data_IF_810885899310
#
_entry.id   IF_810885899310
#
_cell.length_a   1.000
_cell.length_b   1.000
_cell.length_c   1.000
_cell.angle_alpha   90.00
_cell.angle_beta   90.00
_cell.angle_gamma   90.00
#
_symmetry.space_group_name_H-M   'P 1'
#
loop_
_entity.id
_entity.type
_entity.pdbx_description
1 polymer ?
#
# COMPACT_ATOMS: atom_id res chain seq x y z
N UNK A 1 37.80 -1.45 -0.54
CA UNK A 1 36.64 -2.44 0.41
C UNK A 1 35.87 -1.58 1.59
N UNK A 2 34.92 -0.71 0.61
CA UNK A 2 34.18 0.15 1.57
C UNK A 2 32.71 -1.12 2.02
N UNK A 3 32.66 -0.85 3.32
CA UNK A 3 31.33 -1.52 4.03
C UNK A 3 29.84 -0.29 4.07
N UNK A 4 29.26 -0.61 2.70
CA UNK A 4 28.46 0.28 2.34
C UNK A 4 27.09 -0.64 2.73
N UNK A 5 27.08 -0.54 4.06
CA UNK A 5 25.45 -1.20 5.00
C UNK A 5 24.40 -0.26 4.49
N UNK A 6 23.73 -0.74 4.26
CA UNK A 6 22.92 0.17 3.64
C UNK A 6 21.58 0.78 4.60
N UNK A 7 22.15 1.47 5.40
CA UNK A 7 20.81 2.05 6.72
C UNK A 7 19.69 1.99 5.95
N UNK A 8 19.03 2.33 4.37
CA UNK A 8 18.38 3.31 3.97
C UNK A 8 17.08 1.82 3.13
N UNK A 9 17.55 0.33 3.46
CA UNK A 9 16.45 -0.67 3.32
C UNK A 9 15.53 -0.88 4.68
N UNK A 10 15.25 -0.03 5.83
CA UNK A 10 15.01 -0.52 6.82
C UNK A 10 13.67 -0.15 6.68
N UNK A 11 12.41 -0.60 7.70
CA UNK A 11 10.99 -0.62 7.40
C UNK A 11 10.79 0.24 8.18
N UNK A 12 11.80 0.84 9.26
CA UNK A 12 11.68 1.80 10.14
C UNK A 12 11.82 3.25 8.94
N UNK A 13 13.10 3.30 8.15
CA UNK A 13 13.70 3.93 7.56
C UNK A 13 12.34 4.47 6.39
N UNK A 14 11.67 3.38 6.06
CA UNK A 14 10.54 3.31 4.91
C UNK A 14 9.40 4.00 5.26
N UNK A 15 8.54 3.71 6.94
CA UNK A 15 7.67 4.50 7.47
C UNK A 15 7.60 6.19 8.11
N UNK A 16 9.52 6.28 8.28
CA UNK A 16 9.93 7.86 8.75
C UNK A 16 9.44 8.70 6.88
N UNK A 17 10.19 8.22 5.71
CA UNK A 17 10.09 8.54 4.74
C UNK A 17 8.27 8.45 4.41
N UNK A 18 7.73 8.11 4.27
CA UNK A 18 6.29 7.71 4.33
C UNK A 18 5.49 8.95 5.33
N UNK A 19 5.93 8.79 6.54
CA UNK A 19 4.88 10.11 7.31
C UNK A 19 5.78 11.63 6.48
N UNK A 20 6.84 12.05 6.09
CA UNK A 20 7.35 12.90 5.64
C UNK A 20 6.94 13.54 4.64
N UNK A 21 6.30 12.79 3.64
CA UNK A 21 6.09 12.21 2.11
C UNK A 21 4.57 12.84 2.11
N UNK A 22 4.02 12.25 3.43
CA UNK A 22 2.12 12.17 3.51
C UNK A 22 1.80 13.63 3.91
N UNK A 23 2.86 14.69 4.98
CA UNK A 23 2.59 15.51 5.16
C UNK A 23 2.78 16.76 4.41
N UNK A 24 4.00 16.35 3.55
CA UNK A 24 4.27 17.27 2.11
C UNK A 24 2.95 17.68 1.22
N UNK A 25 2.22 16.23 1.35
CA UNK A 25 1.43 16.10 0.70
C UNK A 25 -0.06 16.61 0.80
N UNK A 26 0.16 16.37 2.15
CA UNK A 26 -1.52 17.22 2.38
C UNK A 26 -1.35 18.87 2.67
N UNK A 27 -0.03 19.07 3.04
CA UNK A 27 0.29 20.24 2.76
C UNK A 27 0.19 21.11 1.38
N UNK A 28 0.53 20.62 0.53
CA UNK A 28 0.67 20.64 -0.89
C UNK A 28 -0.77 20.64 -1.29
N UNK A 29 -1.92 19.72 -0.59
CA UNK A 29 -3.05 19.60 -1.29
C UNK A 29 -3.88 20.89 -0.97
N UNK A 30 -3.88 20.92 0.45
CA UNK A 30 -4.37 21.98 1.45
C UNK A 30 -4.21 23.79 0.54
N UNK A 31 -2.98 23.74 0.22
CA UNK A 31 -2.96 24.78 -0.92
C UNK A 31 -3.38 24.79 -2.03
N UNK A 32 -3.47 23.71 -2.86
CA UNK A 32 -4.00 23.57 -4.32
C UNK A 32 -5.18 24.17 -4.66
N UNK A 33 -5.56 24.19 -5.35
CA UNK A 33 -6.89 24.87 -6.25
C UNK A 33 -7.09 23.60 -7.34
N UNK A 34 -6.44 22.59 -8.10
CA UNK A 34 -5.96 21.57 -8.61
C UNK A 34 -6.31 20.28 -8.59
N UNK A 35 -5.99 20.01 -6.80
CA UNK A 35 -6.41 18.69 -6.70
C UNK A 35 -7.21 18.36 -5.93
N UNK A 36 -7.70 16.74 -6.05
CA UNK A 36 -8.81 16.42 -5.29
C UNK A 36 -8.28 15.72 -4.23
N UNK A 37 -7.31 15.26 -3.79
CA UNK A 37 -6.92 14.91 -2.78
C UNK A 37 -7.15 15.67 -1.37
N UNK A 38 -7.88 15.34 -0.86
CA UNK A 38 -8.18 15.34 0.48
C UNK A 38 -6.73 15.39 1.31
N UNK A 39 -6.89 16.21 2.36
CA UNK A 39 -5.27 16.44 2.79
C UNK A 39 -5.53 15.75 4.55
N UNK A 40 -5.39 14.71 4.34
CA UNK A 40 -5.87 13.08 5.50
C UNK A 40 -4.86 12.31 4.98
N UNK A 41 -3.89 12.17 4.31
CA UNK A 41 -3.12 10.88 4.28
C UNK A 41 -2.18 11.22 5.42
N UNK A 42 -1.39 11.92 6.04
CA UNK A 42 -0.59 11.73 7.00
C UNK A 42 -1.26 11.17 8.65
N UNK A 43 -2.72 11.82 8.42
CA UNK A 43 -3.24 10.51 9.41
C UNK A 43 -3.00 9.24 9.48
N UNK A 44 -3.44 9.05 8.22
CA UNK A 44 -3.35 7.82 7.59
C UNK A 44 -2.21 7.08 7.93
N UNK A 45 -1.09 7.63 7.43
CA UNK A 45 0.14 7.03 8.05
C UNK A 45 0.37 6.92 9.16
N UNK A 46 -0.08 7.86 9.90
CA UNK A 46 0.35 7.98 11.31
C UNK A 46 -0.68 6.55 12.15
N UNK A 47 -1.59 6.26 11.80
CA UNK A 47 -2.55 5.52 12.36
C UNK A 47 -1.59 4.26 11.86
N UNK A 48 -1.80 3.73 10.68
CA UNK A 48 -1.36 2.67 10.17
C UNK A 48 0.21 2.70 10.66
N UNK A 49 1.09 3.25 10.75
CA UNK A 49 2.39 2.85 11.59
C UNK A 49 2.28 2.55 13.01
N UNK A 50 1.23 2.87 13.34
CA UNK A 50 1.04 2.23 15.14
C UNK A 50 0.27 1.17 15.35
N UNK A 51 0.02 0.48 14.15
CA UNK A 51 -0.70 -1.15 13.87
C UNK A 51 0.13 -2.04 13.95
N UNK A 52 -0.75 -2.99 13.34
CA UNK A 52 0.11 -4.66 13.20
C UNK A 52 0.65 -4.11 11.23
N UNK A 53 0.09 -3.10 10.87
CA UNK A 53 0.79 -3.12 9.69
C UNK A 53 2.24 -2.59 10.05
N UNK A 54 2.38 -2.19 10.56
CA UNK A 54 3.82 -1.58 10.73
C UNK A 54 5.05 -2.81 10.44
N UNK A 55 4.47 -3.91 11.01
CA UNK A 55 5.27 -5.02 10.04
C UNK A 55 5.98 -5.10 8.45
N UNK A 56 5.09 -4.37 7.50
CA UNK A 56 5.16 -4.24 6.78
C UNK A 56 6.13 -2.87 5.83
N UNK A 57 6.27 -3.05 4.78
CA UNK A 57 6.70 -1.84 3.95
C UNK A 57 5.72 -0.84 3.68
N UNK A 58 5.61 0.29 3.74
CA UNK A 58 4.57 1.38 3.25
C UNK A 58 4.87 1.96 1.99
N UNK A 59 4.00 2.07 0.98
CA UNK A 59 4.04 3.20 -0.04
C UNK A 59 2.89 3.44 -0.66
N UNK A 60 3.12 5.13 -0.75
CA UNK A 60 1.75 5.90 -2.01
C UNK A 60 1.66 5.57 -3.14
N UNK A 61 0.69 5.09 -3.37
CA UNK A 61 0.85 5.45 -5.04
C UNK A 61 -0.68 6.21 -5.35
N UNK A 62 -0.39 7.24 -5.97
CA UNK A 62 -1.45 8.74 -6.22
C UNK A 62 -2.20 8.87 -4.68
N UNK A 63 -3.37 8.70 -4.64
CA UNK A 63 -4.15 8.52 -3.27
C UNK A 63 -4.26 7.62 -2.91
N UNK A 64 -3.35 6.35 -2.71
CA UNK A 64 -3.86 4.90 -1.68
C UNK A 64 -2.36 4.96 -1.09
N UNK A 65 -2.75 4.49 0.58
CA UNK A 65 -1.62 3.66 1.28
C UNK A 65 -1.85 2.06 0.95
N UNK A 66 -0.57 1.80 0.44
CA UNK A 66 -0.20 0.12 0.18
C UNK A 66 0.67 -0.22 1.02
N UNK A 67 0.87 -1.49 0.63
CA UNK A 67 1.92 -2.49 2.22
C UNK A 67 2.58 -3.21 1.01
N UNK A 68 3.63 -3.60 1.45
CA UNK A 68 4.61 -4.39 0.83
C UNK A 68 5.00 -5.29 1.82
N UNK A 69 5.73 -6.66 1.60
CA UNK A 69 6.31 -7.87 3.00
C UNK A 69 7.95 -7.67 2.42
N UNK A 70 8.74 -6.55 1.62
CA UNK A 70 9.47 -5.82 1.11
C UNK A 70 9.92 -4.74 0.61
N UNK A 71 11.25 -4.03 0.86
CA UNK A 71 11.40 -2.78 0.41
C UNK A 71 11.27 -1.94 -0.40
N UNK A 72 11.46 -2.94 -1.97
CA UNK A 72 11.44 -2.89 -3.17
C UNK A 72 10.46 -3.74 -4.24
N UNK A 73 9.48 -3.82 -3.60
CA UNK A 73 8.41 -4.61 -4.40
C UNK A 73 8.42 -4.08 -6.34
N UNK A 74 8.79 -2.90 -6.56
CA UNK A 74 8.74 -2.90 -7.83
C UNK A 74 10.01 -3.46 -8.66
N UNK A 75 10.84 -3.89 -7.63
CA UNK A 75 11.96 -4.45 -8.39
C UNK A 75 12.05 -6.58 -8.34
N UNK A 76 10.97 -6.84 -7.61
CA UNK A 76 10.65 -7.68 -7.09
C UNK A 76 11.03 -8.04 -5.74
N UNK A 77 11.12 -7.46 -5.44
CA UNK A 77 12.16 -7.43 -4.04
C UNK A 77 10.56 -7.12 -2.81
N UNK A 78 9.95 -9.05 -2.26
CA UNK A 78 8.67 -8.53 -1.42
C UNK A 78 7.40 -8.91 -2.27
N UNK A 79 6.51 -9.10 -1.56
CA UNK A 79 5.10 -9.20 -2.11
C UNK A 79 4.44 -7.91 -1.38
N UNK A 80 3.52 -7.20 -2.50
CA UNK A 80 2.34 -6.07 -2.24
C UNK A 80 1.32 -6.84 -1.72
N UNK A 81 0.94 -6.24 -0.55
CA UNK A 81 -0.57 -6.83 -0.14
C UNK A 81 -1.39 -6.63 -0.96
N UNK A 82 -2.42 -7.56 -0.93
CA UNK A 82 -3.53 -7.48 -2.14
C UNK A 82 -4.76 -6.49 -1.80
N UNK A 83 -4.40 -5.72 -0.54
CA UNK A 83 -5.38 -4.95 0.24
C UNK A 83 -4.78 -3.43 0.59
N UNK A 84 -5.45 -2.23 0.04
CA UNK A 84 -4.58 -0.94 0.31
C UNK A 84 -5.71 0.09 1.04
N UNK A 85 -5.53 0.90 1.47
CA UNK A 85 -6.31 1.61 1.67
C UNK A 85 -6.40 3.46 0.57
N UNK A 86 -7.33 4.06 -0.36
CA UNK A 86 -7.54 4.84 -1.06
C UNK A 86 -8.21 6.34 -0.38
N UNK A 87 -7.91 7.84 -0.94
CA UNK A 87 -8.60 8.57 -0.12
C UNK A 87 -9.81 8.92 -1.05
N UNK A 88 -10.17 9.36 -0.70
CA UNK A 88 -11.96 9.81 -1.56
C UNK A 88 -12.05 11.18 -1.06
N UNK A 89 -12.76 11.76 -2.39
CA UNK A 89 -12.87 13.14 -2.31
C UNK A 89 -13.89 13.65 -1.41
N UNK A 90 -14.58 13.18 -0.66
CA UNK A 90 -15.72 13.30 0.40
C UNK A 90 -14.45 13.20 1.80
N UNK A 91 -13.64 13.45 1.78
CA UNK A 91 -12.87 13.01 3.14
C UNK A 91 -12.92 11.87 3.92
N UNK A 92 -13.35 10.82 3.01
CA UNK A 92 -13.59 9.11 3.59
C UNK A 92 -12.49 8.16 2.92
N UNK A 93 -12.38 7.70 4.08
CA UNK A 93 -10.79 6.36 3.46
C UNK A 93 -12.00 4.96 2.60
N UNK A 94 -11.75 4.97 1.82
CA UNK A 94 -11.61 3.48 1.13
C UNK A 94 -10.82 2.26 0.90
N UNK A 95 -11.27 1.21 1.85
CA UNK A 95 -10.45 -0.06 1.61
C UNK A 95 -10.83 -0.78 0.76
N UNK A 96 -9.74 -1.13 -0.28
CA UNK A 96 -10.49 -1.97 -1.38
C UNK A 96 -9.18 -2.58 -1.74
N UNK A 97 -9.62 -3.99 -2.68
CA UNK A 97 -8.81 -4.71 -3.19
C UNK A 97 -7.80 -4.24 -4.49
N UNK A 98 -6.88 -4.58 -4.74
CA UNK A 98 -6.06 -4.20 -5.33
C UNK A 98 -6.51 -4.51 -7.04
N UNK A 99 -6.95 -6.11 -7.07
CA UNK A 99 -7.63 -6.99 -8.37
C UNK A 99 -8.68 -5.73 -8.73
N UNK A 100 -9.39 -5.07 -8.10
CA UNK A 100 -10.63 -4.42 -8.05
C UNK A 100 -11.92 -4.53 -6.67
N UNK A 101 -12.58 -3.60 -6.71
CA UNK A 101 -13.35 -3.07 -6.02
C UNK A 101 -13.24 -2.30 -4.77
N UNK A 102 -14.05 -1.48 -4.01
CA UNK A 102 -13.91 -0.90 -2.82
C UNK A 102 -14.92 -2.47 -2.03
N UNK A 103 -13.94 -2.33 -0.67
CA UNK A 103 -14.74 -3.46 0.05
C UNK A 103 -15.33 -2.58 0.77
N UNK A 104 -14.91 -1.70 1.76
CA UNK A 104 -15.51 -0.73 2.88
C UNK A 104 -15.07 0.85 2.47
N UNK A 105 -15.90 1.26 2.76
CA UNK A 105 -16.08 2.74 3.16
C UNK A 105 -15.77 2.93 4.53
N UNK A 106 -15.22 4.09 5.00
CA UNK A 106 -14.76 4.69 6.37
C UNK A 106 -14.73 5.96 6.71
N UNK A 107 -15.13 6.33 8.12
CA UNK A 107 -15.07 8.04 8.17
C UNK A 107 -14.08 8.11 9.18
N UNK A 108 -13.09 7.10 9.28
CA UNK A 108 -11.38 7.76 9.96
C UNK A 108 -10.43 6.93 9.37
N UNK A 109 -9.73 6.96 9.59
CA UNK A 109 -8.19 6.45 10.11
C UNK A 109 -8.08 5.40 10.33
N UNK A 110 -8.66 5.08 11.47
CA UNK A 110 -8.49 4.55 12.62
C UNK A 110 -9.36 2.87 12.43
N UNK A 111 -10.55 3.25 11.98
CA UNK A 111 -11.43 2.56 10.64
C UNK A 111 -11.07 1.84 9.92
N UNK A 112 -10.27 2.31 8.81
CA UNK A 112 -9.69 1.83 7.54
C UNK A 112 -8.36 0.84 7.81
N UNK A 113 -7.95 1.74 9.14
CA UNK A 113 -6.67 0.89 9.27
C UNK A 113 -6.79 -0.50 9.88
N UNK A 114 -7.84 -0.49 10.85
CA UNK A 114 -8.41 -1.94 11.62
C UNK A 114 -9.44 -2.52 11.02
N UNK A 115 -10.09 -2.45 9.61
CA UNK A 115 -10.45 -3.30 8.14
C UNK A 115 -9.28 -3.68 7.59
N UNK A 116 -8.15 -2.97 7.22
CA UNK A 116 -7.52 -4.01 6.15
C UNK A 116 -6.50 -4.95 7.05
N UNK A 117 -6.32 -4.18 8.70
CA UNK A 117 -5.65 -5.65 9.35
C UNK A 117 -6.41 -6.71 9.43
N UNK A 118 -7.65 -6.74 9.70
CA UNK A 118 -8.50 -8.11 9.31
C UNK A 118 -7.85 -8.71 8.35
N UNK A 119 -8.53 -7.37 7.15
CA UNK A 119 -8.62 -8.77 5.82
C UNK A 119 -7.21 -9.45 5.40
N UNK A 120 -5.75 -8.41 5.86
CA UNK A 120 -4.41 -8.89 5.99
C UNK A 120 -4.81 -10.27 6.87
N UNK A 121 -5.39 -10.24 7.60
CA UNK A 121 -5.01 -11.70 9.01
C UNK A 121 -5.93 -12.47 8.52
N UNK A 122 -7.22 -12.41 7.40
CA UNK A 122 -7.81 -13.44 6.97
C UNK A 122 -6.89 -13.85 5.79
N UNK A 123 -6.79 -13.30 4.76
CA UNK A 123 -5.66 -13.39 3.58
C UNK A 123 -4.94 -14.11 3.99
N UNK A 124 -4.21 -14.02 5.22
CA UNK A 124 -2.79 -15.16 5.57
C UNK A 124 -3.59 -16.18 6.64
N UNK A 125 -4.40 -16.59 6.91
CA UNK A 125 -5.61 -17.51 7.79
C UNK A 125 -6.13 -18.59 7.02
N UNK A 126 -6.58 -17.82 5.52
CA UNK A 126 -7.29 -18.21 4.15
C UNK A 126 -6.51 -19.02 3.17
N UNK A 127 -5.44 -18.96 3.68
CA UNK A 127 -4.02 -19.58 2.37
C UNK A 127 -4.70 -20.65 1.44
N UNK A 128 -5.29 -19.83 0.39
CA UNK A 128 -5.48 -20.53 -0.63
C UNK A 128 -6.50 -19.94 -1.44
N UNK A 129 -5.55 -18.69 -2.84
CA UNK A 129 -6.28 -18.10 -3.73
C UNK A 129 -5.20 -17.90 -4.51
N UNK A 130 -4.76 -19.11 -5.02
CA UNK A 130 -4.49 -19.04 -6.81
C UNK A 130 -2.93 -17.70 -6.94
N UNK A 131 -2.10 -18.21 -6.58
CA UNK A 131 -0.68 -17.82 -7.57
C UNK A 131 -1.49 -18.11 -9.03
N UNK A 132 -1.51 -17.31 -10.26
CA UNK A 132 -2.19 -17.11 -11.56
C UNK A 132 -1.08 -17.75 -11.74
N UNK A 133 -0.76 -19.19 -11.89
CA UNK A 133 0.27 -19.94 -13.07
C UNK A 133 0.10 -19.77 -14.39
N UNK A 134 1.44 -18.61 -14.55
CA UNK A 134 1.14 -18.66 -15.94
C UNK A 134 0.97 -19.67 -16.35
N UNK A 135 -0.18 -19.91 -17.53
CA UNK A 135 -0.32 -20.83 -18.76
C UNK A 135 0.95 -20.44 -19.66
N UNK A 136 1.79 -21.56 -19.97
CA UNK A 136 2.19 -21.54 -21.31
C UNK A 136 1.72 -20.82 -22.52
N UNK A 137 1.50 -19.83 -23.14
CA UNK A 137 0.80 -19.40 -24.49
C UNK A 137 1.53 -20.74 -25.37
N UNK A 138 0.12 -21.24 -26.46
CA UNK A 138 0.90 -22.06 -27.18
C UNK A 138 2.01 -21.80 -27.97
N UNK A 139 2.88 -22.81 -27.77
CA UNK A 139 3.94 -22.88 -29.16
C UNK A 139 3.49 -23.20 -30.26
N UNK A 140 4.04 -22.07 -30.86
CA UNK A 140 4.20 -21.91 -32.64
C UNK A 140 4.59 -22.87 -33.06
N UNK A 141 4.45 -23.69 -33.11
CA UNK A 141 4.82 -25.12 -34.52
C UNK A 141 4.72 -24.75 -35.46
N UNK A 142 5.61 -23.69 -35.94
CA UNK A 142 5.95 -23.48 -37.44
C UNK A 142 7.13 -24.46 -37.54
N UNK A 143 6.53 -25.77 -39.04
CA UNK A 143 8.00 -26.41 -39.23
C UNK A 143 6.90 -27.84 -40.00
N UNK A 144 7.00 -27.84 -40.83
CA UNK A 144 6.26 -28.97 -41.89
C UNK A 144 6.07 -28.04 -43.00
#
# INVERSE_FOLDING_TARGET
>A
MVSGGKADDSIEAAWEWQAQAAEAWDERSRTSTTTWIPPILAALVDRARDSALRQFYPFTSHATLAFSTGPRHWLGEGEVLPVAIALAPEGVYLVRHRSGGALLETASADEAVTAVERLVEEGLKGGGQTATRAVPGPSDDDRG
#
